data_IF_266108074050
#
_entry.id   IF_266108074050
#
_cell.length_a   1.000
_cell.length_b   1.000
_cell.length_c   1.000
_cell.angle_alpha   90.00
_cell.angle_beta   90.00
_cell.angle_gamma   90.00
#
_symmetry.space_group_name_H-M   'P 1'
#
loop_
_entity.id
_entity.type
_entity.pdbx_description
1 polymer ?
#
# COMPACT_ATOMS: atom_id res chain seq x y z
N UNK A 1 60.11 -34.54 -47.36
CA UNK A 1 60.16 -33.21 -47.22
C UNK A 1 59.84 -32.64 -45.71
N UNK A 2 60.52 -31.23 -44.94
CA UNK A 2 59.85 -30.94 -44.07
C UNK A 2 59.55 -29.33 -44.16
N UNK A 3 58.89 -28.63 -43.31
CA UNK A 3 58.34 -27.56 -43.10
C UNK A 3 57.35 -26.84 -43.59
N UNK A 4 56.50 -26.78 -42.70
CA UNK A 4 55.68 -25.29 -42.63
C UNK A 4 55.70 -24.73 -40.84
N UNK A 5 57.08 -23.84 -41.11
CA UNK A 5 56.94 -23.00 -39.57
C UNK A 5 55.89 -21.73 -40.28
N UNK A 6 55.50 -20.65 -40.40
CA UNK A 6 55.48 -19.40 -39.99
C UNK A 6 54.01 -18.70 -39.51
N UNK A 7 53.80 -18.63 -38.04
CA UNK A 7 53.57 -17.49 -37.69
C UNK A 7 53.38 -16.39 -38.34
N UNK A 8 51.76 -16.07 -38.27
CA UNK A 8 51.23 -14.32 -38.96
C UNK A 8 50.71 -14.00 -37.65
N UNK A 9 50.73 -13.19 -36.95
CA UNK A 9 50.46 -12.32 -35.85
C UNK A 9 49.35 -12.04 -36.56
N UNK A 10 47.85 -11.73 -36.12
CA UNK A 10 46.30 -10.97 -36.67
C UNK A 10 46.17 -10.96 -34.91
N UNK A 11 45.92 -9.97 -34.88
CA UNK A 11 45.53 -9.35 -33.12
C UNK A 11 43.75 -8.97 -33.43
N UNK A 12 43.07 -9.52 -33.37
CA UNK A 12 41.68 -9.53 -32.94
C UNK A 12 40.61 -9.86 -32.14
N UNK A 13 40.16 -9.25 -31.35
CA UNK A 13 38.89 -9.92 -31.13
C UNK A 13 38.75 -10.53 -29.54
N UNK A 14 39.39 -10.02 -28.65
CA UNK A 14 39.33 -10.04 -27.04
C UNK A 14 38.22 -8.78 -26.73
N UNK A 15 36.68 -9.21 -26.79
CA UNK A 15 35.66 -8.48 -26.68
C UNK A 15 34.42 -9.15 -26.85
N UNK A 16 33.47 -9.74 -26.35
CA UNK A 16 32.43 -10.52 -26.29
C UNK A 16 31.64 -11.22 -25.57
N UNK A 17 32.06 -10.83 -24.15
CA UNK A 17 31.02 -11.11 -23.08
C UNK A 17 30.34 -10.06 -22.23
N UNK A 18 29.61 -8.98 -23.01
CA UNK A 18 28.39 -8.07 -22.04
C UNK A 18 27.73 -7.42 -23.50
N UNK A 19 26.50 -8.37 -23.74
CA UNK A 19 25.74 -7.51 -23.98
C UNK A 19 23.94 -8.09 -23.63
N UNK A 20 23.12 -6.90 -22.72
CA UNK A 20 22.21 -6.67 -22.76
C UNK A 20 21.76 -8.04 -22.15
N UNK A 21 21.59 -7.22 -20.38
CA UNK A 21 20.15 -7.81 -19.34
C UNK A 21 19.79 -6.57 -19.48
N UNK A 22 18.84 -5.89 -20.15
CA UNK A 22 18.37 -4.41 -19.66
C UNK A 22 17.22 -4.78 -19.00
N UNK A 23 16.70 -5.85 -18.39
CA UNK A 23 15.46 -5.87 -18.10
C UNK A 23 15.07 -4.53 -17.02
N UNK A 24 13.93 -4.04 -17.54
CA UNK A 24 13.00 -3.01 -17.02
C UNK A 24 12.68 -3.24 -15.81
N UNK A 25 12.98 -2.56 -14.62
CA UNK A 25 12.49 -3.14 -12.86
C UNK A 25 10.99 -2.51 -13.00
N UNK A 26 10.57 -3.17 -13.42
CA UNK A 26 8.81 -2.44 -13.36
C UNK A 26 8.72 -3.50 -12.00
N UNK A 27 8.90 -3.02 -11.22
CA UNK A 27 8.66 -3.21 -9.48
C UNK A 27 7.79 -2.60 -9.31
N UNK A 28 6.24 -2.70 -8.12
CA UNK A 28 5.65 -1.79 -7.54
C UNK A 28 6.38 -0.25 -7.25
N UNK A 29 5.57 0.39 -7.13
CA UNK A 29 6.15 1.89 -7.01
C UNK A 29 5.27 1.99 -5.26
N UNK A 30 5.82 1.46 -4.00
CA UNK A 30 5.58 1.25 -2.91
C UNK A 30 5.13 2.66 -2.66
N UNK A 31 4.60 3.39 -2.10
CA UNK A 31 4.02 4.77 -0.87
C UNK A 31 3.24 4.34 0.33
N UNK A 32 3.37 5.04 1.45
CA UNK A 32 3.08 5.05 2.71
C UNK A 32 1.82 5.89 2.55
N UNK A 33 0.67 5.51 3.16
CA UNK A 33 -0.53 6.75 3.50
C UNK A 33 -0.71 6.67 4.95
N UNK A 34 -0.12 7.70 6.05
CA UNK A 34 -0.45 8.02 6.65
C UNK A 34 -1.99 8.51 7.42
N UNK A 35 -2.68 8.10 8.37
CA UNK A 35 -4.15 8.15 9.00
C UNK A 35 -3.85 8.04 10.20
N UNK A 36 -4.59 8.76 11.38
CA UNK A 36 -5.32 8.76 12.90
C UNK A 36 -6.55 8.55 12.53
N UNK A 37 -6.57 7.02 13.03
CA UNK A 37 -7.75 6.44 13.20
C UNK A 37 -8.90 7.40 14.73
N UNK A 38 -9.93 7.65 14.64
CA UNK A 38 -10.17 8.84 15.88
C UNK A 38 -11.21 7.97 16.56
N UNK A 39 -11.62 7.45 17.76
CA UNK A 39 -13.10 6.92 18.02
C UNK A 39 -13.37 7.99 18.83
N UNK A 40 -15.05 8.39 18.60
CA UNK A 40 -15.87 9.33 19.23
C UNK A 40 -15.66 9.29 21.26
N UNK A 41 -15.15 8.47 21.39
CA UNK A 41 -15.14 7.39 22.89
C UNK A 41 -14.70 6.52 22.86
N UNK A 42 -13.44 6.82 24.26
CA UNK A 42 -12.21 5.88 24.35
C UNK A 42 -13.22 4.55 24.01
N UNK A 43 -12.18 3.45 23.38
CA UNK A 43 -12.29 2.29 22.98
C UNK A 43 -12.48 1.05 24.03
N UNK A 44 -13.33 0.23 24.38
CA UNK A 44 -13.39 -0.88 25.33
C UNK A 44 -12.81 -1.81 24.51
N UNK A 45 -11.89 -2.31 24.46
CA UNK A 45 -11.77 -3.57 23.86
C UNK A 45 -11.03 -4.95 24.21
N UNK A 46 -11.54 -5.94 23.66
CA UNK A 46 -10.73 -7.02 23.94
C UNK A 46 -9.70 -7.31 23.27
N UNK A 47 -8.65 -8.14 24.09
CA UNK A 47 -7.35 -8.34 23.57
C UNK A 47 -6.94 -8.94 22.20
N UNK A 48 -8.05 -9.51 21.79
CA UNK A 48 -8.50 -9.99 20.30
C UNK A 48 -9.14 -9.15 19.21
N UNK A 49 -9.16 -8.08 19.90
CA UNK A 49 -10.20 -7.01 18.94
C UNK A 49 -8.80 -6.44 17.54
N UNK A 50 -9.37 -6.44 16.59
CA UNK A 50 -8.30 -5.97 15.35
C UNK A 50 -8.77 -5.06 14.15
N UNK A 51 -8.26 -4.07 14.40
CA UNK A 51 -8.69 -3.07 13.59
C UNK A 51 -8.34 -3.36 12.19
N UNK A 52 -9.09 -3.14 11.23
CA UNK A 52 -8.85 -3.26 9.47
C UNK A 52 -9.08 -1.92 8.92
N UNK A 53 -7.75 -1.66 7.70
CA UNK A 53 -7.89 -0.11 7.43
C UNK A 53 -7.49 -0.81 5.74
N UNK A 54 -8.51 0.13 4.95
CA UNK A 54 -8.77 -0.30 3.82
C UNK A 54 -8.44 1.13 2.67
N UNK A 55 -7.86 0.90 1.61
CA UNK A 55 -7.72 2.16 0.69
C UNK A 55 -8.77 1.29 -0.76
N UNK A 56 -9.96 1.91 -0.37
CA UNK A 56 -10.64 1.73 -1.71
C UNK A 56 -10.83 2.76 -2.84
N UNK A 57 -11.02 2.37 -3.93
CA UNK A 57 -11.31 3.39 -4.89
C UNK A 57 -12.92 2.99 -5.18
N UNK A 58 -13.56 4.02 -4.84
CA UNK A 58 -14.89 4.12 -5.23
C UNK A 58 -15.71 5.01 -6.63
N UNK A 59 -14.56 5.05 -7.38
CA UNK A 59 -15.17 5.69 -8.79
C UNK A 59 -16.08 4.69 -9.44
N UNK A 60 -16.36 3.69 -9.37
CA UNK A 60 -17.57 2.68 -9.89
C UNK A 60 -17.85 1.39 -9.27
N UNK A 61 -16.87 1.34 -7.72
CA UNK A 61 -17.07 0.22 -6.79
C UNK A 61 -16.71 0.82 -5.63
N UNK A 62 -15.93 -0.47 -5.21
CA UNK A 62 -15.74 -0.12 -3.54
C UNK A 62 -14.10 -1.48 -4.07
N UNK A 63 -13.15 -1.23 -4.65
CA UNK A 63 -12.09 -1.70 -5.01
C UNK A 63 -11.33 -1.36 -4.33
N UNK A 64 -11.02 -2.29 -3.14
CA UNK A 64 -10.06 -2.71 -2.52
C UNK A 64 -8.72 -2.32 -2.79
N UNK A 65 -7.90 -1.45 -2.86
CA UNK A 65 -6.44 -1.12 -3.21
C UNK A 65 -5.38 -1.73 -2.53
N UNK A 66 -5.44 -1.49 -1.13
CA UNK A 66 -4.76 -1.70 -0.57
C UNK A 66 -5.58 -1.94 1.35
N UNK A 67 -4.72 -2.82 1.70
CA UNK A 67 -5.36 -3.24 3.36
C UNK A 67 -4.36 -3.49 4.34
N UNK A 68 -4.52 -2.94 5.27
CA UNK A 68 -3.75 -3.06 6.91
C UNK A 68 -4.51 -3.88 7.50
N UNK A 69 -3.92 -4.33 8.77
CA UNK A 69 -4.63 -4.92 9.99
C UNK A 69 -3.63 -5.09 11.12
N UNK A 70 -4.37 -4.29 11.89
CA UNK A 70 -3.46 -3.72 13.47
C UNK A 70 -4.43 -4.56 14.46
N UNK A 71 -3.27 -5.26 15.23
CA UNK A 71 -3.94 -5.92 16.70
C UNK A 71 -3.18 -4.78 18.08
N UNK A 72 -3.74 -5.53 19.11
CA UNK A 72 -3.24 -4.84 20.30
C UNK A 72 -3.79 -3.46 20.91
N UNK A 73 -4.79 -3.00 19.90
CA UNK A 73 -5.32 -1.69 19.82
C UNK A 73 -5.74 -0.89 21.65
N UNK A 74 -5.25 0.27 21.52
CA UNK A 74 -5.49 1.33 22.75
C UNK A 74 -6.90 1.54 22.76
N UNK A 75 -7.19 2.56 23.75
CA UNK A 75 -8.29 3.07 23.57
C UNK A 75 -8.60 4.10 23.26
N UNK A 76 -7.29 5.27 22.85
CA UNK A 76 -7.65 6.31 22.48
C UNK A 76 -7.53 6.68 20.71
N UNK A 77 -7.13 7.59 20.04
CA UNK A 77 -6.35 7.43 18.54
C UNK A 77 -5.30 6.20 17.98
N UNK A 78 -5.61 5.99 16.85
CA UNK A 78 -4.41 4.43 16.83
C UNK A 78 -4.10 5.17 15.74
N UNK A 79 -2.73 5.39 15.83
CA UNK A 79 -1.76 5.86 14.39
C UNK A 79 -2.08 4.90 13.62
N UNK A 80 -2.16 4.87 12.20
CA UNK A 80 -1.85 3.81 11.55
C UNK A 80 -1.05 4.65 9.82
N UNK A 81 -0.71 3.39 9.41
CA UNK A 81 0.24 3.39 7.86
C UNK A 81 -0.08 2.58 7.42
N UNK A 82 -1.05 2.57 6.15
CA UNK A 82 -1.12 1.99 5.19
C UNK A 82 -0.26 1.95 3.97
N UNK A 83 0.39 0.99 3.27
CA UNK A 83 1.62 1.12 1.97
C UNK A 83 0.71 0.22 1.27
N UNK A 84 0.88 1.38 -0.31
CA UNK A 84 -0.21 0.87 -1.55
C UNK A 84 0.66 0.91 -2.45
N UNK A 85 0.54 0.28 -3.33
CA UNK A 85 1.26 0.55 -5.00
C UNK A 85 0.83 1.96 -5.64
N UNK A 86 1.76 2.93 -5.88
CA UNK A 86 1.34 4.34 -6.26
C UNK A 86 0.91 4.49 -7.90
N UNK A 87 1.28 3.22 -8.30
CA UNK A 87 1.04 2.89 -9.58
C UNK A 87 -0.57 2.62 -9.89
N UNK A 88 -0.83 2.29 -8.71
CA UNK A 88 -2.64 1.51 -8.85
C UNK A 88 -3.46 3.10 -8.39
N UNK A 89 -2.99 4.29 -8.51
CA UNK A 89 -3.35 5.69 -8.22
C UNK A 89 -3.49 6.12 -9.98
N UNK A 90 -4.96 6.76 -9.90
CA UNK A 90 -5.44 7.34 -11.19
C UNK A 90 -6.04 8.75 -10.46
N UNK A 91 -5.11 9.86 -10.85
CA UNK A 91 -5.79 11.13 -10.76
C UNK A 91 -7.37 11.97 -11.15
N UNK A 92 -7.66 10.86 -11.64
CA UNK A 92 -9.31 10.93 -12.27
C UNK A 92 -10.63 10.27 -11.42
N UNK A 93 -9.91 9.53 -10.58
CA UNK A 93 -10.80 8.43 -9.45
C UNK A 93 -10.46 9.30 -7.89
N UNK A 94 -12.05 8.47 -7.78
CA UNK A 94 -11.62 8.42 -6.02
C UNK A 94 -11.33 7.57 -4.87
N UNK A 95 -10.58 7.55 -4.35
CA UNK A 95 -10.08 6.58 -3.14
C UNK A 95 -10.97 7.47 -1.99
N UNK A 96 -11.12 6.32 -1.35
CA UNK A 96 -11.61 6.93 0.32
C UNK A 96 -10.86 5.70 1.66
N UNK A 97 -10.36 6.23 2.50
CA UNK A 97 -10.41 4.96 3.49
C UNK A 97 -11.33 4.37 4.34
N UNK A 98 -11.85 3.17 4.57
CA UNK A 98 -12.13 2.79 5.59
C UNK A 98 -11.75 2.02 6.59
N UNK A 99 -12.05 2.13 7.71
CA UNK A 99 -12.11 1.56 8.80
C UNK A 99 -12.81 0.72 9.60
N UNK A 100 -12.49 -0.25 10.32
CA UNK A 100 -13.00 -1.63 10.70
C UNK A 100 -12.73 -1.86 12.41
N UNK A 101 -13.50 -2.39 12.88
CA UNK A 101 -13.07 -2.95 14.27
C UNK A 101 -13.77 -4.01 14.36
N UNK A 102 -12.85 -5.53 14.14
CA UNK A 102 -13.67 -6.25 15.26
C UNK A 102 -12.89 -6.63 16.16
N UNK A 103 -14.47 -7.47 17.07
CA UNK A 103 -13.54 -8.38 18.27
C UNK A 103 -14.46 -9.23 18.13
N UNK A 104 -14.02 -10.52 18.61
CA UNK A 104 -14.56 -11.80 18.71
C UNK A 104 -15.66 -12.43 17.18
N UNK A 105 -14.79 -11.52 16.06
CA UNK A 105 -15.15 -11.70 14.47
C UNK A 105 -16.43 -11.13 14.70
N UNK A 106 -16.86 -10.31 15.60
CA UNK A 106 -18.04 -9.45 15.15
C UNK A 106 -17.59 -7.88 14.77
N UNK A 107 -18.38 -6.85 13.96
CA UNK A 107 -18.05 -5.97 13.50
C UNK A 107 -18.48 -5.34 14.85
N UNK A 108 -17.31 -4.39 15.50
CA UNK A 108 -18.21 -3.43 16.52
C UNK A 108 -17.75 -1.85 16.22
N UNK A 109 -16.82 -1.65 15.62
CA UNK A 109 -16.67 -0.43 14.84
C UNK A 109 -16.30 -0.09 13.64
N UNK A 110 -17.35 1.06 13.23
CA UNK A 110 -16.40 1.65 11.54
C UNK A 110 -16.62 3.17 11.83
N UNK A 111 -16.22 3.67 10.53
CA UNK A 111 -15.81 4.77 10.36
C UNK A 111 -17.35 4.77 8.99
N UNK A 112 -18.45 6.26 9.94
CA UNK A 112 -19.71 6.04 9.00
C UNK A 112 -19.57 6.68 7.91
N UNK A 113 -18.93 7.64 7.90
CA UNK A 113 -18.42 8.64 6.64
C UNK A 113 -16.88 7.98 5.56
N UNK A 114 -17.32 8.34 4.45
CA UNK A 114 -16.19 8.50 3.41
C UNK A 114 -14.86 8.85 3.80
N UNK A 115 -13.92 8.46 3.72
CA UNK A 115 -13.15 9.83 3.99
C UNK A 115 -12.14 9.75 2.91
N UNK A 116 -12.37 10.72 2.00
CA UNK A 116 -11.37 10.66 0.66
C UNK A 116 -9.90 10.82 0.56
N UNK A 117 -9.18 10.74 0.23
CA UNK A 117 -7.83 10.44 0.12
C UNK A 117 -6.72 10.77 -1.06
N UNK A 118 -6.05 10.83 -1.43
CA UNK A 118 -4.67 10.55 -2.29
C UNK A 118 -4.95 11.86 -3.47
N UNK A 119 -6.45 11.62 -3.85
CA UNK A 119 -6.70 12.72 -5.22
C UNK A 119 -8.08 13.75 -5.24
N UNK A 120 -8.17 14.80 -6.23
CA UNK A 120 -9.08 15.53 -5.88
C UNK A 120 -9.09 16.59 -4.98
N UNK A 121 -10.52 16.30 -4.40
CA UNK A 121 -10.52 17.72 -2.62
C UNK A 121 -9.88 17.07 -1.70
N UNK A 122 -9.65 15.63 -1.65
CA UNK A 122 -9.04 15.31 -0.59
C UNK A 122 -8.18 16.17 0.47
N UNK A 123 -8.18 16.09 1.57
CA UNK A 123 -7.62 17.22 2.45
C UNK A 123 -6.07 16.97 2.32
N UNK A 124 -5.74 18.00 2.53
CA UNK A 124 -4.26 18.26 1.92
C UNK A 124 -3.65 18.43 3.54
N UNK A 125 -3.11 16.98 4.25
CA UNK A 125 -2.78 16.99 5.63
C UNK A 125 -2.97 16.15 6.44
N UNK A 126 -2.73 15.92 7.55
CA UNK A 126 -3.05 14.88 8.45
C UNK A 126 -4.19 14.12 8.43
N UNK A 127 -4.60 13.07 7.73
CA UNK A 127 -5.86 12.21 7.77
C UNK A 127 -6.63 11.74 8.69
N UNK A 128 -7.77 12.26 9.24
CA UNK A 128 -8.29 11.67 10.07
C UNK A 128 -9.40 11.28 10.02
N UNK A 129 -9.76 9.61 10.57
CA UNK A 129 -10.78 8.77 10.67
C UNK A 129 -11.37 8.26 11.42
N UNK A 130 -12.60 9.20 11.65
CA UNK A 130 -13.99 9.05 12.60
C UNK A 130 -14.40 7.49 12.33
N UNK A 131 -14.35 7.15 13.79
CA UNK A 131 -14.60 5.52 14.04
C UNK A 131 -16.44 5.50 14.80
N UNK A 132 -17.35 5.05 15.44
CA UNK A 132 -18.54 4.80 16.04
C UNK A 132 -18.67 3.46 16.19
N UNK A 133 -19.33 3.18 17.11
CA UNK A 133 -19.89 1.79 16.99
C UNK A 133 -20.89 1.91 16.68
N UNK A 134 -20.94 0.30 16.01
CA UNK A 134 -21.89 -0.11 15.16
C UNK A 134 -23.11 -0.71 16.41
N UNK A 135 -24.57 0.01 15.94
CA UNK A 135 -25.72 0.27 16.68
C UNK A 135 -26.50 -0.81 16.01
N UNK A 136 -26.66 -2.05 16.79
CA UNK A 136 -27.30 -3.05 16.22
C UNK A 136 -28.87 -2.95 16.26
#
# INVERSE_FOLDING_TARGET
>A
MIRKARTTLRLSFMTGCLLVLSACVTGPRFANLDALVVPAEPLDLPPNAELTVRLEDVTRGSDVIAESTYTRLGRGPIPVMLRYDAKAIDDDRVYVLRAAIRANKTLTHRNAEEVPVLTGKAPRGDVRVPIERVER
#
